data_IF_985673470859
#
_entry.id   IF_985673470859
#
_cell.length_a   1.000
_cell.length_b   1.000
_cell.length_c   1.000
_cell.angle_alpha   90.00
_cell.angle_beta   90.00
_cell.angle_gamma   90.00
#
_symmetry.space_group_name_H-M   'P 1'
#
loop_
_entity.id
_entity.type
_entity.pdbx_description
1 polymer ?
#
# COMPACT_ATOMS: atom_id res chain seq x y z
N UNK A 1 -5.38 12.35 -13.58
CA UNK A 1 -6.89 11.31 -14.32
C UNK A 1 -7.71 12.67 -13.39
N UNK A 2 -8.80 12.76 -14.06
CA UNK A 2 -9.70 13.34 -13.67
C UNK A 2 -10.78 12.51 -12.78
N UNK A 3 -11.11 13.00 -11.84
CA UNK A 3 -12.24 12.12 -11.01
C UNK A 3 -13.64 13.12 -11.03
N UNK A 4 -14.65 12.14 -10.63
CA UNK A 4 -15.82 13.06 -10.64
C UNK A 4 -16.64 12.87 -8.90
N UNK A 5 -17.20 13.79 -8.70
CA UNK A 5 -17.65 13.59 -6.97
C UNK A 5 -18.70 14.33 -7.25
N UNK A 6 -20.07 13.37 -6.19
CA UNK A 6 -21.62 14.17 -6.05
C UNK A 6 -21.34 14.66 -5.15
N UNK A 7 -21.72 15.97 -4.46
CA UNK A 7 -22.05 16.22 -3.51
C UNK A 7 -23.48 16.84 -3.27
N UNK A 8 -23.95 16.31 -2.47
CA UNK A 8 -24.98 17.15 -2.08
C UNK A 8 -25.42 17.19 -0.85
N UNK A 9 -26.12 18.40 -0.03
CA UNK A 9 -26.06 18.99 1.31
C UNK A 9 -24.58 19.01 1.92
N UNK A 10 -23.89 19.11 0.80
CA UNK A 10 -22.09 19.99 1.57
C UNK A 10 -21.79 18.16 1.77
N UNK A 11 -22.09 17.21 0.88
CA UNK A 11 -21.63 16.17 1.28
C UNK A 11 -21.19 15.31 0.52
N UNK A 12 -20.00 14.67 0.03
CA UNK A 12 -19.90 13.76 -0.71
C UNK A 12 -20.06 12.49 -0.49
N UNK A 13 -21.48 11.96 -1.62
CA UNK A 13 -22.28 11.39 -1.93
C UNK A 13 -21.63 10.31 -2.74
N UNK A 14 -21.07 10.54 -3.59
CA UNK A 14 -20.16 9.13 -4.41
C UNK A 14 -18.85 10.08 -5.28
N UNK A 15 -17.92 8.93 -5.48
CA UNK A 15 -16.68 9.36 -6.39
C UNK A 15 -16.76 8.87 -7.51
N UNK A 16 -16.88 8.72 -8.78
CA UNK A 16 -16.36 7.97 -9.68
C UNK A 16 -15.43 8.33 -10.78
N UNK A 17 -14.92 7.53 -11.81
CA UNK A 17 -13.76 7.84 -12.20
C UNK A 17 -13.77 7.78 -13.51
N UNK A 18 -15.11 8.03 -14.25
CA UNK A 18 -15.88 8.28 -15.36
C UNK A 18 -16.72 9.38 -15.01
N UNK A 19 -17.15 9.93 -16.17
CA UNK A 19 -17.90 11.02 -16.24
C UNK A 19 -19.76 10.77 -15.65
N UNK A 20 -20.45 11.44 -15.08
CA UNK A 20 -21.70 10.79 -15.01
C UNK A 20 -22.11 11.06 -16.08
N UNK A 21 -23.86 10.44 -16.37
CA UNK A 21 -24.75 10.17 -17.03
C UNK A 21 -25.23 11.47 -17.21
N UNK A 22 -25.82 12.10 -16.14
CA UNK A 22 -26.43 13.29 -15.83
C UNK A 22 -25.74 14.49 -16.34
N UNK A 23 -24.33 14.04 -16.43
CA UNK A 23 -23.27 15.44 -16.69
C UNK A 23 -23.03 16.57 -15.52
N UNK A 24 -21.69 16.73 -15.49
CA UNK A 24 -20.80 17.65 -14.35
C UNK A 24 -21.96 19.12 -14.03
N UNK A 25 -21.89 19.27 -13.24
CA UNK A 25 -23.44 20.37 -12.95
C UNK A 25 -24.54 19.95 -12.90
N UNK A 26 -25.29 18.95 -12.99
CA UNK A 26 -26.51 18.44 -12.70
C UNK A 26 -26.25 17.10 -11.11
N UNK A 27 -27.27 17.39 -10.68
CA UNK A 27 -27.42 16.74 -9.15
C UNK A 27 -25.88 16.97 -8.29
N UNK A 28 -25.13 17.89 -8.10
CA UNK A 28 -24.43 18.21 -7.68
C UNK A 28 -23.00 17.44 -7.97
N UNK A 29 -23.08 16.84 -9.16
CA UNK A 29 -21.89 16.36 -9.94
C UNK A 29 -20.74 17.61 -10.35
N UNK A 30 -19.35 17.15 -10.14
CA UNK A 30 -18.88 18.13 -10.13
C UNK A 30 -16.93 17.53 -10.43
N UNK A 31 -16.51 18.32 -10.81
CA UNK A 31 -15.09 17.97 -11.61
C UNK A 31 -14.34 17.46 -10.30
N UNK A 32 -13.18 16.53 -9.92
CA UNK A 32 -12.23 16.99 -8.96
C UNK A 32 -11.12 16.26 -9.40
N UNK A 33 -10.15 16.57 -8.46
CA UNK A 33 -8.41 16.31 -9.00
C UNK A 33 -8.29 15.69 -7.49
N UNK A 34 -7.37 14.50 -7.19
CA UNK A 34 -6.70 13.78 -6.68
C UNK A 34 -5.53 14.54 -5.91
N UNK A 35 -4.82 15.21 -5.06
CA UNK A 35 -3.68 15.48 -4.37
C UNK A 35 -3.52 14.51 -3.54
N UNK A 36 -2.11 14.03 -3.79
CA UNK A 36 -1.33 13.37 -3.13
C UNK A 36 0.23 13.74 -2.77
N UNK A 37 0.52 13.93 -1.82
CA UNK A 37 1.54 14.28 -1.66
C UNK A 37 2.79 13.41 -1.97
N UNK A 38 4.03 13.59 -2.11
CA UNK A 38 5.33 12.73 -2.65
C UNK A 38 6.00 12.42 -1.25
N UNK A 39 5.76 10.86 -1.14
CA UNK A 39 6.22 9.88 0.24
C UNK A 39 7.26 9.63 -0.11
N UNK A 40 8.02 9.22 1.39
CA UNK A 40 9.41 8.42 0.71
C UNK A 40 9.01 6.88 1.14
N UNK A 41 9.07 6.25 0.18
CA UNK A 41 8.78 4.94 -0.02
C UNK A 41 9.27 4.14 1.04
N UNK A 42 8.40 3.04 1.74
CA UNK A 42 8.76 2.47 2.85
C UNK A 42 8.64 2.90 4.47
N UNK A 43 8.99 4.16 3.93
CA UNK A 43 8.81 5.17 5.16
C UNK A 43 7.45 6.02 6.12
N UNK A 44 6.78 6.12 4.61
CA UNK A 44 5.73 6.78 5.16
C UNK A 44 4.20 6.29 3.80
N UNK A 45 3.21 6.52 4.22
CA UNK A 45 1.75 5.93 3.93
C UNK A 45 0.70 7.13 3.77
N UNK A 46 -0.30 6.89 3.14
CA UNK A 46 -1.72 8.27 2.95
C UNK A 46 -2.35 7.89 3.74
N UNK A 47 -3.08 8.51 4.02
CA UNK A 47 -3.85 8.36 5.01
C UNK A 47 -5.11 8.21 4.53
N UNK A 48 -6.58 8.28 4.82
CA UNK A 48 -8.03 8.25 4.55
C UNK A 48 -8.06 9.75 3.79
N UNK A 49 -8.49 9.73 2.55
CA UNK A 49 -8.49 11.39 1.76
C UNK A 49 -9.90 12.02 2.48
N UNK A 50 -9.77 13.52 1.84
CA UNK A 50 -10.29 14.28 2.50
C UNK A 50 -11.04 14.85 1.68
N UNK A 51 -11.95 16.01 1.47
CA UNK A 51 -12.44 16.77 0.43
C UNK A 51 -12.21 18.06 0.43
N UNK A 52 -11.81 18.81 -0.13
CA UNK A 52 -11.92 20.40 -0.25
C UNK A 52 -13.08 20.96 -1.52
N UNK A 53 -14.65 21.22 -0.99
CA UNK A 53 -15.33 21.65 -1.70
C UNK A 53 -15.33 22.91 -2.20
N UNK A 54 -14.44 23.81 -1.36
CA UNK A 54 -14.59 25.28 -1.57
C UNK A 54 -13.19 25.40 -3.02
N UNK A 55 -12.77 24.46 -3.42
CA UNK A 55 -12.40 24.88 -5.01
C UNK A 55 -12.90 24.22 -5.83
N UNK A 56 -12.58 25.01 -7.29
CA UNK A 56 -12.97 24.22 -8.50
C UNK A 56 -11.47 23.98 -9.06
N UNK A 57 -11.25 22.70 -9.57
CA UNK A 57 -12.03 21.12 -9.44
C UNK A 57 -11.96 20.84 -7.86
N UNK A 58 -13.39 19.90 -7.12
CA UNK A 58 -13.03 19.43 -6.24
C UNK A 58 -11.72 18.66 -5.61
N UNK A 59 -10.98 19.34 -4.39
CA UNK A 59 -9.52 18.79 -4.42
C UNK A 59 -10.01 17.57 -3.55
N UNK A 60 -9.48 16.08 -3.94
CA UNK A 60 -9.85 14.85 -3.06
C UNK A 60 -8.03 14.87 -2.48
N UNK A 61 -7.53 15.27 -1.25
CA UNK A 61 -6.67 15.80 -0.54
C UNK A 61 -5.82 14.18 -0.02
N UNK A 62 -5.35 13.86 -0.10
CA UNK A 62 -4.55 12.48 0.82
C UNK A 62 -3.35 13.56 1.47
N UNK A 63 -3.44 13.48 2.69
CA UNK A 63 -2.75 13.18 3.88
C UNK A 63 -1.30 12.01 4.13
N UNK A 64 -0.12 12.48 4.72
CA UNK A 64 0.78 11.49 4.97
C UNK A 64 1.05 10.60 6.51
N UNK A 65 0.95 9.97 6.49
CA UNK A 65 1.57 9.38 7.99
C UNK A 65 2.96 8.71 8.14
N UNK A 66 4.08 9.05 9.03
CA UNK A 66 5.32 8.63 9.26
C UNK A 66 5.08 6.64 9.70
N UNK A 67 5.76 5.81 9.43
CA UNK A 67 5.41 4.39 9.26
C UNK A 67 6.33 4.21 10.43
N UNK A 68 6.38 3.51 11.37
CA UNK A 68 7.46 3.27 12.71
C UNK A 68 7.80 2.22 12.12
N UNK A 69 9.35 2.51 12.65
CA UNK A 69 10.63 1.12 12.41
C UNK A 69 9.65 0.15 13.23
N UNK A 70 9.00 0.02 14.27
CA UNK A 70 8.30 -1.12 14.86
C UNK A 70 7.38 -2.21 13.78
N UNK A 71 6.54 -0.93 13.81
CA UNK A 71 5.64 -1.61 12.15
C UNK A 71 5.98 -1.92 11.04
N UNK A 72 6.81 -1.21 10.71
CA UNK A 72 7.92 -1.45 9.17
C UNK A 72 8.72 -2.91 9.57
N UNK A 73 9.41 -3.20 10.51
CA UNK A 73 9.76 -4.37 11.22
C UNK A 73 8.76 -5.50 10.93
N UNK A 74 7.76 -5.84 11.61
CA UNK A 74 6.58 -6.37 11.54
C UNK A 74 6.09 -6.93 10.31
N UNK A 75 6.21 -5.60 9.48
CA UNK A 75 5.81 -6.00 7.83
C UNK A 75 7.22 -6.87 7.07
N UNK A 76 7.87 -6.41 7.56
CA UNK A 76 9.03 -6.95 6.03
C UNK A 76 9.29 -8.80 6.78
N UNK A 77 8.90 -8.80 8.31
CA UNK A 77 9.47 -9.92 8.92
C UNK A 77 8.34 -10.61 8.22
N UNK A 78 7.01 -10.32 8.14
CA UNK A 78 5.70 -11.40 7.43
C UNK A 78 6.29 -11.44 6.63
N UNK A 79 6.71 -10.95 5.47
CA UNK A 79 6.95 -10.76 4.04
C UNK A 79 8.05 -12.34 3.89
N UNK A 80 8.94 -12.16 4.71
CA UNK A 80 9.99 -13.28 4.88
C UNK A 80 9.30 -14.34 4.77
N UNK A 81 8.60 -14.53 5.72
CA UNK A 81 7.81 -15.59 6.08
C UNK A 81 7.13 -15.99 5.04
N UNK A 82 6.38 -15.26 4.24
CA UNK A 82 4.94 -15.25 3.24
C UNK A 82 6.53 -16.22 1.94
N UNK A 83 7.37 -15.23 1.68
CA UNK A 83 8.82 -15.91 0.37
C UNK A 83 8.86 -17.24 0.74
N UNK A 84 9.36 -17.87 2.09
CA UNK A 84 9.80 -18.78 2.44
C UNK A 84 8.19 -19.94 2.12
N UNK A 85 7.15 -19.63 2.20
CA UNK A 85 6.04 -20.20 2.50
C UNK A 85 5.26 -20.67 0.97
N UNK A 86 5.72 -19.74 0.30
CA UNK A 86 5.69 -19.62 -1.39
C UNK A 86 6.69 -20.65 -1.61
N UNK A 87 8.13 -21.07 -1.47
CA UNK A 87 9.01 -21.88 -1.55
C UNK A 87 8.12 -22.94 -1.57
N UNK A 88 7.90 -23.34 -0.29
CA UNK A 88 7.58 -24.86 0.09
C UNK A 88 6.32 -25.00 -0.60
N UNK A 89 5.48 -24.19 -0.59
CA UNK A 89 4.16 -24.59 -1.93
C UNK A 89 4.33 -25.21 -2.92
N UNK A 90 5.11 -24.21 -3.57
CA UNK A 90 5.90 -24.40 -5.08
C UNK A 90 6.60 -26.42 -4.56
N UNK A 91 7.08 -26.36 -4.11
CA UNK A 91 7.89 -27.93 -3.61
C UNK A 91 6.28 -28.68 -3.59
N UNK A 92 5.88 -28.32 -2.53
CA UNK A 92 4.75 -29.30 -2.57
C UNK A 92 4.17 -29.42 -4.02
N UNK A 93 3.28 -28.68 -5.15
CA UNK A 93 2.66 -28.81 -5.91
C UNK A 93 3.45 -29.60 -7.39
N UNK A 94 4.56 -29.53 -6.80
CA UNK A 94 5.49 -30.35 -7.88
C UNK A 94 6.06 -31.70 -7.38
N UNK A 95 5.30 -33.01 -6.82
CA UNK A 95 5.99 -34.03 -6.56
C UNK A 95 7.22 -34.65 -6.94
N UNK A 96 7.03 -34.36 -8.28
CA UNK A 96 8.04 -35.13 -9.55
C UNK A 96 9.61 -34.34 -9.21
N UNK A 97 9.62 -33.32 -9.07
CA UNK A 97 10.42 -32.41 -9.03
C UNK A 97 10.80 -31.52 -7.63
N UNK A 98 10.13 -32.27 -6.22
CA UNK A 98 10.46 -32.41 -5.11
C UNK A 98 12.07 -32.02 -4.66
N UNK A 99 12.27 -31.22 -3.82
CA UNK A 99 13.43 -30.63 -3.42
C UNK A 99 13.60 -30.21 -2.07
N UNK A 100 13.99 -31.19 -1.17
CA UNK A 100 13.52 -30.61 0.42
C UNK A 100 14.74 -29.84 0.68
N UNK A 101 16.51 -29.78 -0.06
CA UNK A 101 17.10 -28.63 0.47
C UNK A 101 16.81 -27.88 0.19
N UNK A 102 16.21 -27.52 -1.16
CA UNK A 102 15.62 -26.20 -1.94
C UNK A 102 14.98 -25.60 -0.34
N UNK A 103 13.69 -26.39 0.30
CA UNK A 103 13.22 -25.75 1.10
C UNK A 103 14.24 -25.20 2.35
N UNK A 104 14.94 -26.16 2.52
CA UNK A 104 15.61 -26.11 3.82
C UNK A 104 16.94 -24.66 3.53
N UNK A 105 17.26 -24.67 2.73
CA UNK A 105 17.96 -23.44 1.83
C UNK A 105 16.59 -22.02 1.84
N UNK A 106 15.71 -22.14 1.89
CA UNK A 106 14.95 -21.04 1.92
C UNK A 106 14.55 -21.10 3.31
N UNK A 107 14.46 -21.78 4.35
CA UNK A 107 13.84 -22.06 5.73
C UNK A 107 15.31 -21.15 6.31
N UNK A 108 16.47 -21.31 6.02
CA UNK A 108 18.01 -20.71 6.45
C UNK A 108 17.61 -19.36 5.81
N UNK A 109 17.76 -19.05 4.74
CA UNK A 109 17.54 -17.91 4.53
C UNK A 109 16.29 -16.88 4.79
N UNK A 110 14.94 -17.16 5.60
CA UNK A 110 13.95 -16.56 6.10
C UNK A 110 14.63 -16.27 7.35
N UNK A 111 15.12 -17.46 8.38
CA UNK A 111 15.35 -17.24 9.74
C UNK A 111 16.67 -16.03 9.53
N UNK A 112 17.76 -16.21 9.28
CA UNK A 112 18.74 -15.03 8.36
C UNK A 112 18.17 -13.55 8.49
N UNK A 113 17.06 -13.41 7.58
CA UNK A 113 16.69 -12.14 7.06
C UNK A 113 15.84 -12.06 8.07
N UNK A 114 15.01 -12.63 8.85
CA UNK A 114 14.37 -12.30 10.35
C UNK A 114 15.08 -11.26 11.40
N UNK A 115 16.24 -12.65 11.54
CA UNK A 115 17.38 -12.13 12.59
C UNK A 115 17.60 -10.92 12.15
N UNK A 116 18.25 -10.12 10.89
CA UNK A 116 19.04 -9.15 10.23
C UNK A 116 17.43 -8.26 10.66
N UNK A 117 16.47 -8.05 10.39
CA UNK A 117 15.21 -7.29 10.20
C UNK A 117 15.26 -6.75 12.19
N UNK A 118 15.60 -8.04 13.13
CA UNK A 118 15.01 -7.48 14.16
C UNK A 118 15.96 -6.95 15.51
N UNK A 119 17.53 -6.96 14.28
CA UNK A 119 18.44 -6.31 14.58
C UNK A 119 18.81 -4.88 14.70
N UNK A 120 17.75 -4.36 13.66
CA UNK A 120 17.67 -3.47 12.87
C UNK A 120 16.91 -2.41 13.87
N UNK A 121 17.61 -0.70 13.81
CA UNK A 121 17.22 -0.27 15.09
C UNK A 121 16.67 1.04 13.91
N UNK A 122 17.17 1.48 13.12
CA UNK A 122 16.49 2.46 12.32
C UNK A 122 15.73 2.34 10.59
N UNK A 123 15.72 3.33 10.07
CA UNK A 123 14.88 3.19 8.53
C UNK A 123 16.19 2.86 7.87
N UNK A 124 17.23 3.55 8.12
CA UNK A 124 18.36 3.06 6.90
C UNK A 124 18.80 1.63 7.01
N UNK A 125 18.63 1.23 8.31
CA UNK A 125 19.21 -0.10 8.34
C UNK A 125 18.02 -1.21 7.38
N UNK A 126 16.73 -0.84 8.12
CA UNK A 126 15.82 -1.70 6.94
C UNK A 126 15.74 -1.11 5.92
N UNK A 127 16.44 -0.36 5.13
CA UNK A 127 16.42 -0.01 4.04
C UNK A 127 17.65 -0.98 3.20
N UNK A 128 18.56 -1.07 3.79
CA UNK A 128 19.93 -1.99 3.70
C UNK A 128 19.20 -3.46 3.00
N UNK A 129 18.07 -3.47 3.92
CA UNK A 129 17.72 -5.19 3.55
C UNK A 129 16.55 -5.60 3.14
N UNK A 130 16.04 -4.49 1.73
CA UNK A 130 15.27 -4.57 0.89
C UNK A 130 15.63 -4.96 0.03
#
# INVERSE_FOLDING_TARGET
MTHYVQVLNGEVKQVWDTPPSEGVGNNGWRNAVEVRPVITAHRQGYTAHRFDLNTDPVQIIWDTYDISVADRKNGMKSNAGFTFQQVANEQARNPETYDAAAIETARQAMVAKQAAIEAATTHDQLDALL
#
